data_IF_335688977459
#
_entry.id   IF_335688977459
#
_cell.length_a   1.000
_cell.length_b   1.000
_cell.length_c   1.000
_cell.angle_alpha   90.00
_cell.angle_beta   90.00
_cell.angle_gamma   90.00
#
_symmetry.space_group_name_H-M   'P 1'
#
loop_
_entity.id
_entity.type
_entity.pdbx_description
1 polymer ?
#
# COMPACT_ATOMS: atom_id res chain seq x y z
N UNK A 1 0.54 3.58 -0.90
CA UNK A 1 0.84 2.38 -0.55
C UNK A 1 0.74 1.48 -1.17
N UNK A 2 0.38 1.46 -2.74
CA UNK A 2 0.83 0.96 -3.52
C UNK A 2 2.04 0.64 -4.18
N UNK A 3 2.90 2.03 -4.01
CA UNK A 3 4.14 2.17 -4.67
C UNK A 3 5.40 2.32 -3.91
N UNK A 4 4.70 0.53 -2.54
CA UNK A 4 5.14 -0.05 -1.90
C UNK A 4 5.69 -1.82 -2.00
N UNK A 5 4.40 -2.27 -2.83
CA UNK A 5 4.95 -3.45 -3.49
C UNK A 5 5.53 -3.39 -4.68
N UNK A 6 6.98 -4.10 -4.76
CA UNK A 6 7.66 -4.31 -5.54
C UNK A 6 7.45 -5.04 -7.03
N UNK A 7 6.54 -5.86 -7.08
CA UNK A 7 5.47 -6.37 -7.91
C UNK A 7 4.80 -5.31 -8.87
N UNK A 8 3.82 -4.10 -7.93
CA UNK A 8 2.99 -3.56 -9.15
C UNK A 8 4.11 -2.02 -9.71
N UNK A 9 4.99 -1.84 -8.57
CA UNK A 9 5.92 -0.55 -9.47
C UNK A 9 6.65 -1.21 -10.72
N UNK A 10 6.69 -2.31 -10.73
CA UNK A 10 7.56 -3.39 -11.77
C UNK A 10 6.35 -3.16 -13.62
N UNK A 11 5.47 -3.53 -12.59
CA UNK A 11 4.51 -4.22 -13.98
C UNK A 11 3.32 -2.18 -14.41
N UNK A 12 3.67 -1.71 -13.41
CA UNK A 12 3.20 0.20 -14.01
C UNK A 12 4.42 0.09 -15.14
N UNK A 13 6.16 -0.37 -14.30
CA UNK A 13 6.66 -0.19 -15.79
C UNK A 13 6.94 -0.40 -16.69
N UNK A 14 6.41 -1.73 -16.78
CA UNK A 14 6.10 -1.63 -18.28
C UNK A 14 4.90 -1.34 -18.85
N UNK A 15 4.32 -1.32 -17.99
CA UNK A 15 2.63 -0.92 -19.24
C UNK A 15 3.37 0.87 -19.63
N UNK A 16 3.76 1.38 -18.87
CA UNK A 16 4.63 3.09 -19.30
C UNK A 16 5.64 2.54 -20.55
N UNK A 17 6.47 1.11 -20.35
CA UNK A 17 6.89 1.50 -21.67
C UNK A 17 6.44 0.50 -23.00
N UNK A 18 5.66 -0.43 -22.69
CA UNK A 18 4.83 -1.03 -23.86
C UNK A 18 4.11 -0.05 -24.81
N UNK A 19 3.51 1.27 -23.84
CA UNK A 19 2.41 2.19 -24.09
C UNK A 19 3.57 2.99 -25.02
N UNK A 20 4.44 3.57 -23.84
CA UNK A 20 5.28 4.40 -25.17
C UNK A 20 6.01 3.75 -26.53
N UNK A 21 6.57 2.57 -26.49
CA UNK A 21 6.64 1.88 -27.51
C UNK A 21 5.70 2.33 -28.98
N UNK A 22 4.60 1.51 -28.10
CA UNK A 22 3.55 1.58 -29.18
C UNK A 22 2.70 3.07 -29.77
N UNK A 23 2.96 4.26 -28.69
CA UNK A 23 2.12 5.38 -29.38
C UNK A 23 3.84 6.28 -30.08
N UNK A 24 4.84 5.93 -29.44
CA UNK A 24 5.91 7.18 -29.59
C UNK A 24 5.93 8.30 -28.82
N UNK A 25 5.18 7.73 -28.23
CA UNK A 25 5.40 9.38 -26.87
C UNK A 25 5.96 9.24 -25.75
N UNK A 26 6.28 10.27 -25.03
CA UNK A 26 7.66 9.58 -24.14
C UNK A 26 6.75 9.94 -23.03
N UNK A 27 6.84 8.65 -22.17
CA UNK A 27 6.24 8.33 -20.50
C UNK A 27 6.61 8.45 -19.84
N UNK A 28 6.46 8.70 -18.29
CA UNK A 28 7.01 8.53 -17.23
C UNK A 28 6.28 8.53 -15.99
N UNK A 29 5.93 8.00 -14.78
CA UNK A 29 5.89 7.80 -13.63
C UNK A 29 6.42 8.55 -12.74
N UNK A 30 5.39 9.83 -11.93
CA UNK A 30 6.24 10.32 -11.06
C UNK A 30 5.41 10.38 -9.44
N UNK A 31 5.82 10.25 -8.32
CA UNK A 31 5.21 10.94 -7.44
C UNK A 31 4.49 11.88 -7.36
N UNK A 32 3.58 12.53 -6.06
CA UNK A 32 2.77 13.39 -5.81
C UNK A 32 3.42 14.75 -6.08
N UNK A 33 4.85 14.94 -5.52
CA UNK A 33 5.67 16.37 -5.92
C UNK A 33 6.04 16.30 -7.52
N UNK A 34 5.89 15.78 -8.37
CA UNK A 34 6.41 15.23 -9.54
C UNK A 34 8.09 15.04 -9.98
N UNK A 35 8.29 14.12 -8.84
CA UNK A 35 9.66 13.62 -8.99
C UNK A 35 9.35 12.70 -9.57
N UNK A 36 10.14 12.01 -10.57
CA UNK A 36 10.24 10.52 -11.51
C UNK A 36 10.70 9.70 -10.55
N UNK A 37 9.78 8.37 -10.13
CA UNK A 37 9.56 7.25 -9.48
C UNK A 37 9.89 6.11 -10.65
N UNK A 38 10.02 6.39 -11.95
CA UNK A 38 10.57 5.35 -13.48
C UNK A 38 11.42 5.66 -14.27
N UNK A 39 11.73 5.12 -14.93
CA UNK A 39 12.82 5.51 -15.82
C UNK A 39 11.88 6.68 -17.09
N UNK A 40 12.69 7.43 -17.57
CA UNK A 40 12.44 8.10 -18.78
C UNK A 40 12.15 7.12 -20.12
N UNK A 41 10.87 6.69 -20.53
CA UNK A 41 10.47 5.81 -21.64
C UNK A 41 10.33 7.17 -22.56
N UNK A 42 11.12 6.34 -24.12
CA UNK A 42 11.22 7.47 -24.74
C UNK A 42 11.09 8.84 -25.27
N UNK A 43 11.65 9.75 -24.17
CA UNK A 43 11.95 11.34 -23.77
C UNK A 43 13.39 11.60 -25.11
N UNK A 44 13.02 12.44 -25.70
CA UNK A 44 13.73 13.13 -26.88
C UNK A 44 15.14 13.88 -26.02
N UNK A 45 16.23 14.45 -26.80
CA UNK A 45 17.51 14.69 -26.69
C UNK A 45 16.80 15.85 -25.37
N UNK A 46 15.77 16.87 -26.08
CA UNK A 46 15.70 17.65 -25.64
C UNK A 46 14.68 18.06 -24.46
N UNK A 47 14.38 16.52 -23.92
CA UNK A 47 13.62 16.57 -22.25
C UNK A 47 14.60 15.98 -21.94
N UNK A 48 15.09 15.06 -22.10
CA UNK A 48 16.65 14.79 -21.42
C UNK A 48 17.15 15.81 -20.71
N UNK A 49 17.83 16.90 -21.69
CA UNK A 49 18.64 17.91 -21.36
C UNK A 49 17.93 19.09 -20.27
N UNK A 50 16.98 18.80 -20.52
CA UNK A 50 15.85 20.07 -19.68
C UNK A 50 15.71 19.62 -18.64
N UNK A 51 15.28 18.15 -18.42
CA UNK A 51 15.12 17.59 -16.98
C UNK A 51 16.59 17.50 -16.23
N UNK A 52 18.00 17.25 -16.85
CA UNK A 52 18.98 17.14 -16.25
C UNK A 52 19.68 18.57 -15.89
N UNK A 53 19.24 19.41 -16.05
CA UNK A 53 19.70 21.14 -15.92
C UNK A 53 18.47 21.30 -14.85
N UNK A 54 19.83 21.88 -13.69
CA UNK A 54 18.82 21.71 -11.92
C UNK A 54 17.52 22.80 -11.77
N UNK A 55 18.37 23.68 -12.79
CA UNK A 55 16.89 25.16 -13.15
C UNK A 55 15.69 24.97 -13.59
N UNK A 56 15.52 23.78 -14.82
CA UNK A 56 14.45 23.32 -15.77
C UNK A 56 13.84 22.16 -15.14
N UNK A 57 14.71 21.24 -14.57
CA UNK A 57 14.12 20.58 -14.14
C UNK A 57 13.29 20.63 -13.07
N UNK A 58 13.06 21.38 -11.80
CA UNK A 58 12.69 22.22 -10.97
C UNK A 58 11.13 22.61 -11.39
N UNK A 59 11.35 23.27 -12.88
CA UNK A 59 9.87 23.66 -13.71
C UNK A 59 9.10 22.28 -14.57
N UNK A 60 10.08 21.51 -14.76
CA UNK A 60 9.20 20.16 -15.16
C UNK A 60 8.80 19.44 -13.90
N UNK A 61 9.41 19.60 -12.54
CA UNK A 61 8.63 18.83 -11.45
C UNK A 61 6.97 19.32 -11.43
N UNK A 62 7.30 20.67 -11.09
CA UNK A 62 6.02 22.01 -11.31
C UNK A 62 4.98 21.78 -11.98
N UNK A 63 5.37 21.10 -13.58
CA UNK A 63 4.24 21.09 -14.57
C UNK A 63 3.82 19.77 -14.04
N UNK A 64 4.70 18.86 -13.88
CA UNK A 64 4.11 17.30 -13.62
C UNK A 64 3.51 17.56 -12.34
N UNK A 65 3.50 18.03 -11.85
CA UNK A 65 2.79 18.02 -10.31
C UNK A 65 1.54 18.75 -10.65
N UNK A 66 1.62 20.00 -10.76
CA UNK A 66 0.26 20.70 -11.53
C UNK A 66 -0.87 19.99 -12.44
N UNK A 67 -0.07 19.85 -13.12
CA UNK A 67 -0.63 18.99 -14.13
C UNK A 67 -1.44 17.69 -13.56
N UNK A 68 -0.46 17.33 -13.15
CA UNK A 68 -1.19 15.63 -11.98
C UNK A 68 -2.69 15.89 -11.38
N UNK A 69 -2.23 17.09 -10.24
CA UNK A 69 -3.43 17.38 -9.30
C UNK A 69 -4.56 18.29 -9.74
N UNK A 70 -4.31 18.83 -11.07
CA UNK A 70 -5.61 19.40 -11.49
C UNK A 70 -6.34 17.97 -12.34
N UNK A 71 -5.59 17.05 -13.26
CA UNK A 71 -6.54 15.90 -13.75
C UNK A 71 -7.06 15.31 -11.86
N UNK A 72 -6.46 14.96 -11.37
CA UNK A 72 -7.30 14.64 -9.81
C UNK A 72 -7.99 14.82 -9.73
N UNK A 73 -8.76 16.35 -9.89
CA UNK A 73 -9.77 16.77 -9.74
C UNK A 73 -11.36 15.78 -10.08
N UNK A 74 -10.88 15.60 -11.50
CA UNK A 74 -12.14 15.26 -12.50
C UNK A 74 -12.07 13.69 -12.57
N UNK A 75 -10.76 13.02 -12.19
CA UNK A 75 -10.60 11.59 -12.31
C UNK A 75 -10.30 11.35 -13.94
N UNK A 76 -9.93 12.49 -15.02
CA UNK A 76 -9.63 12.41 -16.51
C UNK A 76 -8.17 12.98 -16.23
N UNK A 77 -8.14 12.17 -17.51
CA UNK A 77 -6.54 12.99 -18.29
C UNK A 77 -6.89 14.27 -18.30
N UNK A 78 -5.42 15.16 -18.05
CA UNK A 78 -5.70 16.43 -18.15
C UNK A 78 -4.27 16.92 -19.19
N UNK A 79 -4.58 17.35 -20.51
CA UNK A 79 -3.68 17.93 -21.25
C UNK A 79 -3.42 19.75 -21.20
N UNK A 80 -2.03 19.56 -21.30
CA UNK A 80 -1.65 20.88 -20.92
C UNK A 80 -0.19 21.52 -21.69
N UNK A 81 0.29 22.87 -21.88
CA UNK A 81 1.41 22.59 -22.17
C UNK A 81 2.40 22.89 -21.34
N UNK A 82 3.48 22.48 -21.14
CA UNK A 82 4.64 22.21 -20.57
C UNK A 82 5.39 23.64 -20.38
N UNK A 83 6.31 24.11 -19.21
CA UNK A 83 7.29 25.40 -19.52
C UNK A 83 7.65 25.52 -20.75
N UNK A 84 7.85 24.60 -21.23
CA UNK A 84 9.33 24.19 -22.28
C UNK A 84 8.04 24.97 -23.25
N UNK A 85 6.95 24.45 -23.29
CA UNK A 85 5.93 25.05 -24.75
C UNK A 85 5.50 23.31 -25.63
N UNK A 86 5.84 23.11 -24.75
CA UNK A 86 5.40 21.29 -25.45
C UNK A 86 4.09 20.93 -24.71
N UNK A 87 3.32 19.69 -25.54
CA UNK A 87 1.99 19.14 -25.22
C UNK A 87 2.42 17.88 -24.00
N UNK A 88 1.56 17.66 -23.45
CA UNK A 88 2.33 16.98 -22.21
C UNK A 88 0.74 16.70 -21.70
N UNK A 89 0.53 15.80 -20.73
CA UNK A 89 -0.48 14.89 -20.15
C UNK A 89 -0.36 14.43 -19.34
N UNK A 90 -1.05 14.03 -18.08
CA UNK A 90 -1.33 13.71 -16.81
C UNK A 90 -2.69 12.67 -16.55
N UNK A 91 -1.81 11.37 -15.67
CA UNK A 91 -2.98 10.71 -15.80
C UNK A 91 -3.65 10.38 -14.12
N UNK A 92 -4.39 10.97 -13.40
CA UNK A 92 -3.85 10.37 -12.15
C UNK A 92 -3.85 8.74 -11.63
N UNK A 93 -3.09 8.53 -11.02
CA UNK A 93 -2.86 6.95 -9.97
C UNK A 93 -3.78 7.50 -8.36
N UNK A 94 -4.85 6.69 -8.56
CA UNK A 94 -5.75 6.74 -7.20
C UNK A 94 -5.93 5.20 -6.78
N UNK A 95 -5.34 5.15 -5.69
CA UNK A 95 -5.06 3.72 -4.87
C UNK A 95 -5.81 3.79 -3.48
N UNK A 96 -7.24 2.97 -3.38
CA UNK A 96 -7.46 3.18 -2.37
C UNK A 96 -8.29 4.38 -1.72
N UNK A 97 -8.32 5.83 -2.66
CA UNK A 97 -9.07 6.64 -3.08
C UNK A 97 -7.87 7.63 -2.38
N UNK A 98 -6.92 7.20 -2.35
CA UNK A 98 -5.62 8.12 -2.35
C UNK A 98 -4.75 8.42 -3.53
N UNK A 99 -4.35 9.79 -3.50
CA UNK A 99 -3.71 10.15 -4.33
C UNK A 99 -2.15 9.26 -4.92
N UNK A 100 -1.73 8.79 -5.51
CA UNK A 100 -0.27 7.88 -4.60
C UNK A 100 0.63 8.46 -5.99
N UNK A 101 0.74 9.44 -7.32
CA UNK A 101 1.29 9.81 -7.97
C UNK A 101 0.78 10.32 -9.40
N UNK A 102 1.32 10.36 -10.22
CA UNK A 102 0.53 10.68 -12.07
C UNK A 102 1.77 9.84 -12.90
N UNK A 103 0.54 9.19 -14.31
CA UNK A 103 1.22 9.01 -15.02
C UNK A 103 1.72 10.12 -15.84
N UNK A 104 2.27 10.13 -16.45
CA UNK A 104 2.32 11.44 -17.28
C UNK A 104 3.40 11.11 -18.98
N UNK A 105 2.78 11.46 -19.86
CA UNK A 105 3.19 10.99 -21.46
C UNK A 105 2.36 12.34 -22.32
N UNK A 106 3.46 11.99 -23.34
CA UNK A 106 3.66 13.50 -24.09
C UNK A 106 4.83 13.82 -24.87
N UNK A 107 5.15 15.31 -24.13
CA UNK A 107 6.52 15.69 -24.87
C UNK A 107 6.42 15.94 -26.03
N UNK A 108 5.37 16.29 -26.77
CA UNK A 108 5.52 16.39 -28.49
C UNK A 108 4.77 18.02 -28.77
N UNK A 109 5.07 17.90 -30.28
CA UNK A 109 4.55 19.59 -30.39
C UNK A 109 3.13 18.91 -30.83
N UNK A 110 2.03 19.50 -30.54
CA UNK A 110 0.53 19.84 -31.06
C UNK A 110 0.55 20.44 -32.45
N UNK A 111 0.39 19.61 -33.35
CA UNK A 111 0.47 20.28 -34.91
C UNK A 111 -0.80 21.26 -34.89
N UNK A 112 -1.94 21.09 -34.51
CA UNK A 112 -3.11 22.18 -34.19
C UNK A 112 -2.63 23.05 -32.90
N UNK A 113 -3.16 24.93 -33.40
CA UNK A 113 -3.42 25.61 -31.90
C UNK A 113 -4.94 25.02 -30.95
N UNK A 114 -4.42 24.05 -30.46
CA UNK A 114 -5.10 23.20 -29.52
C UNK A 114 -5.53 24.35 -28.63
N UNK A 115 -6.67 24.70 -27.89
CA UNK A 115 -7.09 25.72 -26.67
C UNK A 115 -6.72 25.50 -25.56
N UNK A 116 -4.82 23.85 -25.77
CA UNK A 116 -4.31 23.79 -24.52
C UNK A 116 -3.61 25.20 -23.74
N UNK A 117 -3.81 25.24 -22.69
CA UNK A 117 -3.02 26.48 -22.19
C UNK A 117 -2.20 26.43 -21.76
N UNK A 118 -0.80 26.79 -20.79
CA UNK A 118 0.03 26.24 -19.83
C UNK A 118 -0.33 26.04 -18.54
N UNK A 119 0.20 24.83 -18.30
CA UNK A 119 0.30 24.46 -16.93
C UNK A 119 0.42 25.82 -15.61
N UNK A 120 1.48 26.22 -16.50
CA UNK A 120 2.32 27.07 -15.06
C UNK A 120 2.47 28.26 -15.97
N UNK A 121 2.58 29.65 -15.53
CA UNK A 121 3.31 30.96 -16.09
C UNK A 121 4.39 31.24 -16.16
N UNK A 122 5.82 30.45 -15.32
CA UNK A 122 7.06 30.88 -15.29
C UNK A 122 7.32 30.76 -16.70
N UNK A 123 8.27 32.11 -16.67
CA UNK A 123 8.81 32.55 -18.27
C UNK A 123 9.94 31.12 -18.08
N UNK A 124 10.90 30.76 -19.26
CA UNK A 124 11.78 29.91 -19.59
C UNK A 124 12.92 30.13 -20.76
N UNK A 125 13.99 30.32 -20.09
CA UNK A 125 14.81 31.17 -21.14
C UNK A 125 15.58 29.85 -21.92
N UNK A 126 15.61 28.46 -21.84
CA UNK A 126 16.09 27.88 -22.32
C UNK A 126 15.82 27.78 -23.85
N UNK A 127 15.35 29.03 -24.88
CA UNK A 127 15.14 29.62 -26.15
C UNK A 127 16.93 30.12 -26.47
N UNK A 128 17.09 30.70 -25.00
CA UNK A 128 18.88 31.32 -25.23
C UNK A 128 19.87 30.42 -25.34
N UNK A 129 19.86 29.41 -25.34
CA UNK A 129 21.09 28.15 -25.10
C UNK A 129 20.74 27.35 -26.99
N UNK A 130 21.98 27.34 -27.30
CA UNK A 130 21.87 26.73 -28.79
C UNK A 130 21.62 25.21 -28.81
N UNK A 131 22.40 24.44 -27.91
CA UNK A 131 22.20 23.60 -27.50
C UNK A 131 20.78 22.62 -27.54
N UNK A 132 20.25 23.64 -26.47
CA UNK A 132 18.43 23.34 -26.35
C UNK A 132 17.57 23.63 -27.79
N UNK A 133 17.87 24.69 -27.85
CA UNK A 133 17.43 24.66 -29.70
C UNK A 133 17.66 23.86 -30.37
N UNK A 134 18.67 23.33 -30.86
CA UNK A 134 19.08 22.38 -31.50
C UNK A 134 18.44 20.69 -31.60
N UNK A 135 18.02 20.72 -29.81
CA UNK A 135 17.85 19.54 -29.70
C UNK A 135 16.08 19.67 -29.83
N UNK A 136 15.49 20.88 -29.60
CA UNK A 136 14.42 20.98 -29.70
C UNK A 136 13.87 20.65 -30.97
N UNK A 137 14.41 21.11 -32.11
CA UNK A 137 14.30 20.63 -33.52
C UNK A 137 13.99 19.01 -34.04
N UNK A 138 14.18 18.13 -32.79
CA UNK A 138 14.39 16.63 -33.28
C UNK A 138 12.48 16.51 -32.34
N UNK A 139 12.01 17.24 -31.78
CA UNK A 139 11.06 17.26 -31.15
C UNK A 139 9.62 16.61 -32.12
N UNK A 140 8.84 15.49 -31.99
CA UNK A 140 8.60 15.00 -32.91
C UNK A 140 6.89 15.68 -32.50
N UNK A 141 6.04 15.85 -33.70
CA UNK A 141 5.04 16.34 -33.77
C UNK A 141 3.93 15.39 -34.09
N UNK A 142 2.64 16.02 -33.54
CA UNK A 142 1.69 14.62 -33.30
C UNK A 142 0.70 16.17 -33.55
N UNK A 143 -0.85 15.14 -34.30
CA UNK A 143 -2.32 15.29 -34.10
C UNK A 143 -2.93 15.51 -32.60
N UNK A 144 -3.76 16.17 -32.36
CA UNK A 144 -4.51 16.72 -31.47
C UNK A 144 -5.54 15.53 -30.93
N UNK A 145 -5.91 14.52 -32.14
CA UNK A 145 -6.69 13.46 -32.00
C UNK A 145 -5.43 12.41 -31.33
N UNK A 146 -4.12 11.99 -31.97
CA UNK A 146 -3.34 10.97 -31.40
C UNK A 146 -3.00 11.28 -29.61
N UNK A 147 -2.45 12.72 -29.84
CA UNK A 147 -2.25 12.96 -28.26
C UNK A 147 -3.65 12.61 -26.73
N UNK A 148 -5.40 12.97 -27.60
CA UNK A 148 -6.43 12.77 -27.11
C UNK A 148 -6.42 11.19 -26.69
N UNK A 149 -6.43 10.43 -27.77
CA UNK A 149 -6.69 9.11 -27.75
C UNK A 149 -5.76 8.57 -26.86
N UNK A 150 -4.13 8.33 -27.13
CA UNK A 150 -3.39 8.53 -26.06
C UNK A 150 -4.20 8.83 -24.95
N UNK A 151 -4.13 9.78 -24.22
CA UNK A 151 -4.57 9.87 -23.25
C UNK A 151 -5.49 9.17 -22.54
N UNK A 152 -6.81 8.76 -23.54
CA UNK A 152 -8.13 8.10 -23.24
C UNK A 152 -7.73 7.15 -22.28
N UNK A 153 -6.67 6.14 -23.65
CA UNK A 153 -5.92 4.64 -23.60
C UNK A 153 -5.16 4.67 -22.69
N UNK A 154 -3.97 5.71 -21.96
CA UNK A 154 -3.48 5.39 -21.07
C UNK A 154 -4.54 5.58 -19.05
N UNK A 155 -5.71 6.10 -19.96
CA UNK A 155 -6.19 6.03 -18.60
C UNK A 155 -7.17 4.76 -18.36
N UNK A 156 -8.03 4.56 -19.62
CA UNK A 156 -8.22 2.71 -19.76
C UNK A 156 -7.37 1.54 -18.90
N UNK A 157 -5.99 1.87 -19.11
CA UNK A 157 -5.47 0.96 -18.88
C UNK A 157 -5.00 0.91 -17.82
N UNK A 158 -4.54 2.35 -16.98
CA UNK A 158 -4.79 2.56 -15.93
C UNK A 158 -5.79 2.02 -14.78
N UNK A 159 -7.07 2.52 -15.17
CA UNK A 159 -8.35 2.23 -14.38
C UNK A 159 -8.54 1.05 -14.05
N UNK A 160 -8.20 -0.08 -15.26
CA UNK A 160 -8.74 -1.46 -15.38
C UNK A 160 -7.39 -2.27 -14.70
N UNK A 161 -6.11 -1.82 -14.55
CA UNK A 161 -5.62 -2.43 -13.95
C UNK A 161 -5.59 -2.16 -12.54
N UNK A 162 -5.65 -0.83 -11.75
CA UNK A 162 -5.64 -0.24 -10.44
C UNK A 162 -6.85 -1.00 -9.70
N UNK A 163 -7.88 -1.17 -11.08
CA UNK A 163 -9.22 -2.07 -10.69
C UNK A 163 -8.87 -3.53 -10.42
N UNK A 164 -8.27 -3.86 -11.19
CA UNK A 164 -8.05 -5.58 -11.27
C UNK A 164 -6.62 -5.67 -10.03
N UNK A 165 -6.19 -4.86 -9.90
CA UNK A 165 -5.10 -5.00 -8.58
C UNK A 165 -5.72 -4.94 -7.58
N UNK A 166 -6.75 -3.44 -7.07
CA UNK A 166 -7.39 -3.49 -6.27
C UNK A 166 -8.33 -4.80 -5.86
N UNK A 167 -8.73 -5.63 -6.98
CA UNK A 167 -9.79 -6.91 -6.62
C UNK A 167 -9.06 -7.59 -6.14
N UNK A 168 -7.46 -8.10 -6.76
CA UNK A 168 -6.56 -9.12 -6.14
C UNK A 168 -6.17 -8.74 -4.96
N UNK A 169 -5.93 -7.44 -4.88
CA UNK A 169 -5.49 -7.26 -3.01
C UNK A 169 -6.53 -7.52 -1.89
N UNK A 170 -7.49 -6.96 -2.57
CA UNK A 170 -8.96 -7.38 -1.70
C UNK A 170 -9.93 -8.90 -1.75
N UNK A 171 -9.16 -9.51 -3.18
CA UNK A 171 -9.49 -11.18 -3.06
C UNK A 171 -8.12 -11.64 -1.89
N UNK A 172 -7.15 -11.27 -2.07
CA UNK A 172 -5.95 -11.97 -1.11
C UNK A 172 -6.01 -11.25 0.10
N UNK A 173 -6.70 -9.67 0.27
CA UNK A 173 -7.01 -9.80 1.62
C UNK A 173 -8.33 -9.73 2.37
N UNK A 174 -9.03 -10.79 1.25
CA UNK A 174 -10.71 -11.51 1.55
C UNK A 174 -10.14 -12.58 1.71
N UNK A 175 -8.77 -13.31 1.40
CA UNK A 175 -8.35 -14.68 1.48
C UNK A 175 -7.36 -14.70 2.75
N UNK A 176 -6.39 -13.64 3.10
CA UNK A 176 -6.52 -13.35 4.24
C UNK A 176 -7.10 -13.26 5.85
N UNK A 177 -8.40 -12.30 5.35
CA UNK A 177 -9.33 -11.69 6.11
C UNK A 177 -9.78 -13.10 6.38
N UNK A 178 -10.22 -14.24 5.40
CA UNK A 178 -10.88 -15.25 5.93
C UNK A 178 -10.16 -15.92 6.70
N UNK A 179 -8.66 -15.77 6.03
CA UNK A 179 -7.87 -16.77 7.06
C UNK A 179 -7.52 -15.48 8.26
N UNK A 180 -7.84 -14.49 8.45
CA UNK A 180 -7.98 -13.76 10.19
C UNK A 180 -8.58 -14.14 10.64
N UNK A 181 -9.99 -15.07 10.68
CA UNK A 181 -11.37 -14.83 11.21
C UNK A 181 -11.47 -16.09 11.97
N UNK A 182 -10.31 -17.35 11.92
CA UNK A 182 -10.53 -18.33 12.65
C UNK A 182 -8.55 -18.43 13.08
N UNK A 183 -8.36 -18.07 13.69
CA UNK A 183 -8.00 -16.45 14.31
C UNK A 183 -6.88 -15.54 14.67
N UNK A 184 -6.52 -14.96 14.02
CA UNK A 184 -5.13 -14.15 13.79
C UNK A 184 -4.07 -15.03 13.10
N UNK A 185 -3.83 -14.61 11.66
CA UNK A 185 -3.69 -14.98 10.40
C UNK A 185 -2.45 -16.80 10.50
N UNK A 186 -2.85 -17.47 9.75
CA UNK A 186 -1.81 -18.18 8.77
C UNK A 186 -1.76 -19.61 9.55
N UNK A 187 -2.57 -20.31 10.01
CA UNK A 187 -2.26 -21.63 10.47
C UNK A 187 -3.70 -22.72 9.34
N UNK A 188 -3.88 -22.69 8.23
CA UNK A 188 -4.52 -23.39 7.65
C UNK A 188 -3.96 -24.65 6.53
N UNK A 189 -2.81 -24.51 6.54
CA UNK A 189 -2.15 -25.87 6.16
C UNK A 189 -1.52 -26.80 7.22
N UNK A 190 -2.01 -26.99 8.74
CA UNK A 190 -2.10 -27.58 9.68
C UNK A 190 -2.91 -28.00 10.32
N UNK A 191 -3.60 -29.24 10.28
CA UNK A 191 -4.90 -29.74 10.52
C UNK A 191 -4.61 -29.56 12.42
N UNK A 192 -3.19 -30.36 13.09
CA UNK A 192 -3.70 -30.48 14.49
C UNK A 192 -3.72 -29.21 15.06
N UNK A 193 -2.85 -27.85 14.36
CA UNK A 193 -3.18 -27.05 14.87
C UNK A 193 -4.03 -26.03 14.71
N UNK A 194 -4.82 -26.57 13.54
CA UNK A 194 -6.20 -26.05 14.24
C UNK A 194 -7.45 -26.71 14.91
N UNK A 195 -7.19 -28.46 14.78
CA UNK A 195 -7.54 -28.65 16.17
C UNK A 195 -7.26 -28.12 17.31
N UNK A 196 -6.20 -27.74 17.38
CA UNK A 196 -5.84 -27.07 19.21
C UNK A 196 -5.95 -26.32 19.51
N UNK A 197 -6.27 -25.21 18.27
CA UNK A 197 -6.81 -23.67 18.61
C UNK A 197 -8.51 -23.84 18.74
N UNK A 198 -8.78 -24.53 18.20
CA UNK A 198 -10.26 -24.65 18.62
C UNK A 198 -10.87 -25.52 20.21
N UNK A 199 -9.60 -25.77 20.37
CA UNK A 199 -9.70 -26.67 22.05
C UNK A 199 -9.15 -25.68 22.83
N UNK A 200 -8.33 -24.74 22.20
CA UNK A 200 -7.94 -23.75 23.42
C UNK A 200 -8.75 -22.69 23.66
N UNK A 201 -9.28 -22.30 22.51
CA UNK A 201 -10.45 -20.96 22.56
C UNK A 201 -11.75 -21.84 23.29
N UNK A 202 -12.17 -23.36 23.15
CA UNK A 202 -13.49 -23.64 24.00
C UNK A 202 -12.97 -24.07 25.87
N UNK A 203 -12.09 -23.28 25.81
CA UNK A 203 -11.13 -24.02 27.47
C UNK A 203 -10.76 -22.80 27.93
N UNK A 204 -10.67 -21.73 27.62
CA UNK A 204 -9.81 -20.68 28.15
C UNK A 204 -10.72 -20.44 29.53
N UNK A 205 -11.89 -20.59 30.09
CA UNK A 205 -12.10 -20.41 31.38
C UNK A 205 -11.80 -21.77 32.26
N UNK A 206 -10.95 -22.48 32.13
CA UNK A 206 -9.70 -22.96 32.95
C UNK A 206 -8.59 -23.36 32.72
N UNK A 207 -7.55 -24.26 33.41
CA UNK A 207 -6.25 -24.88 33.41
C UNK A 207 -6.47 -25.49 32.14
N UNK A 208 -5.49 -25.23 31.49
CA UNK A 208 -4.49 -26.06 29.85
C UNK A 208 -3.19 -26.20 29.95
N UNK A 209 -3.03 -27.55 29.99
CA UNK A 209 -1.40 -28.15 29.81
C UNK A 209 -1.04 -28.31 28.34
N UNK A 210 0.37 -28.06 28.11
CA UNK A 210 0.51 -28.60 26.87
C UNK A 210 0.20 -29.81 26.33
N UNK A 211 0.13 -30.85 27.47
CA UNK A 211 0.12 -32.23 27.18
C UNK A 211 -1.17 -32.81 26.96
N UNK A 212 -2.22 -31.90 27.56
CA UNK A 212 -4.04 -31.94 27.29
C UNK A 212 -4.18 -31.67 25.75
N UNK A 213 -3.68 -30.60 25.29
CA UNK A 213 -3.71 -30.28 23.92
C UNK A 213 -3.19 -30.88 23.08
N UNK A 214 -1.94 -31.48 22.92
CA UNK A 214 -1.39 -32.35 22.34
C UNK A 214 -1.92 -33.75 22.17
N UNK A 215 -1.96 -33.82 23.19
CA UNK A 215 -2.84 -35.38 23.05
C UNK A 215 -4.59 -35.99 22.63
N UNK A 216 -5.09 -34.12 23.13
CA UNK A 216 -6.38 -34.41 21.96
C UNK A 216 -6.20 -34.23 20.18
N UNK A 217 -4.86 -33.55 20.08
CA UNK A 217 -4.78 -34.16 18.39
C UNK A 217 -3.36 -35.07 18.05
N UNK A 218 -3.12 -35.58 18.96
CA UNK A 218 -2.48 -37.46 18.54
C UNK A 218 -1.09 -37.10 18.64
N UNK A 219 -0.81 -36.05 19.26
CA UNK A 219 0.82 -36.33 19.00
C UNK A 219 1.38 -35.52 20.49
N UNK A 220 2.91 -36.26 20.21
CA UNK A 220 3.78 -35.76 21.58
C UNK A 220 4.02 -34.48 21.83
N UNK A 221 3.65 -34.21 23.07
CA UNK A 221 4.03 -32.68 23.37
C UNK A 221 5.42 -31.91 23.22
N UNK A 222 6.58 -32.88 22.79
CA UNK A 222 7.48 -32.56 22.31
C UNK A 222 7.47 -31.68 20.62
N UNK A 223 6.99 -32.71 19.98
CA UNK A 223 6.83 -32.44 18.36
C UNK A 223 5.44 -31.43 18.31
N UNK A 224 4.31 -31.23 19.51
CA UNK A 224 3.17 -30.42 19.61
C UNK A 224 4.01 -28.97 19.80
N UNK A 225 4.71 -28.51 20.58
CA UNK A 225 5.34 -27.77 20.81
C UNK A 225 6.10 -26.82 19.90
N UNK A 226 7.14 -27.64 19.46
CA UNK A 226 8.14 -27.71 18.21
C UNK A 226 6.97 -27.07 16.92
N UNK A 227 6.01 -27.42 16.50
CA UNK A 227 5.46 -27.30 15.56
C UNK A 227 3.89 -26.40 15.82
N UNK A 228 3.63 -25.78 17.05
CA UNK A 228 2.70 -24.99 17.27
C UNK A 228 3.92 -23.59 17.54
N UNK A 229 5.23 -23.22 18.13
CA UNK A 229 5.83 -22.63 17.89
C UNK A 229 6.25 -22.42 16.89
N UNK A 230 6.41 -23.10 15.59
CA UNK A 230 6.80 -23.22 14.16
C UNK A 230 5.71 -22.07 13.41
N UNK A 231 4.41 -22.43 13.46
CA UNK A 231 3.32 -22.26 12.75
C UNK A 231 2.68 -21.05 13.94
N UNK A 232 2.31 -20.39 14.64
CA UNK A 232 2.07 -19.50 15.59
C UNK A 232 3.08 -18.59 15.53
N UNK A 233 4.59 -18.79 15.44
CA UNK A 233 5.27 -17.43 15.14
C UNK A 233 5.55 -17.35 17.83
N UNK A 234 4.92 -17.57 18.31
CA UNK A 234 4.79 -17.88 19.82
C UNK A 234 4.62 -19.57 20.19
N UNK A 235 5.37 -19.67 21.72
CA UNK A 235 5.26 -20.61 22.09
C UNK A 235 3.57 -20.85 22.59
N UNK A 236 3.22 -21.95 23.17
CA UNK A 236 1.81 -22.61 23.79
C UNK A 236 1.56 -21.78 24.62
N UNK A 237 2.16 -21.67 25.93
CA UNK A 237 1.99 -21.04 27.20
C UNK A 237 1.50 -19.71 26.78
N UNK A 238 2.79 -18.91 25.94
CA UNK A 238 2.49 -17.49 26.12
C UNK A 238 0.94 -17.14 24.74
N UNK A 239 0.88 -17.70 24.07
CA UNK A 239 -0.49 -17.85 23.44
C UNK A 239 -1.65 -17.98 24.12
N UNK A 240 -1.61 -19.43 24.87
CA UNK A 240 -2.96 -19.81 25.73
C UNK A 240 -3.39 -18.09 26.74
N UNK A 241 -1.92 -17.51 27.43
CA UNK A 241 -1.75 -16.43 28.39
C UNK A 241 -2.52 -15.14 27.54
N UNK A 242 -2.02 -15.36 26.51
CA UNK A 242 -2.24 -13.95 25.59
C UNK A 242 -3.54 -13.94 25.33
N UNK A 243 -4.92 -15.20 24.96
CA UNK A 243 -5.66 -14.61 24.53
C UNK A 243 -6.47 -14.69 26.13
N UNK A 244 -5.96 -15.61 27.25
CA UNK A 244 -6.51 -15.31 28.66
C UNK A 244 -6.54 -14.07 28.74
N UNK A 245 -5.42 -13.13 28.91
CA UNK A 245 -5.39 -11.89 29.21
C UNK A 245 -6.36 -10.81 28.23
N UNK A 246 -6.38 -11.27 26.88
CA UNK A 246 -7.78 -10.51 26.21
C UNK A 246 -9.14 -10.67 26.39
N UNK A 247 -9.13 -11.70 26.82
CA UNK A 247 -10.50 -12.49 27.56
C UNK A 247 -10.56 -11.54 29.51
N UNK A 248 -9.64 -11.54 30.19
CA UNK A 248 -9.29 -10.52 31.29
C UNK A 248 -9.84 -9.09 31.19
N UNK A 249 -8.85 -8.37 30.36
CA UNK A 249 -8.88 -7.46 29.75
C UNK A 249 -10.47 -6.96 29.30
N UNK A 250 -11.28 -7.75 29.03
CA UNK A 250 -13.24 -7.74 28.61
C UNK A 250 -13.89 -7.88 29.83
N UNK A 251 -13.24 -8.89 30.53
CA UNK A 251 -14.54 -9.42 31.85
C UNK A 251 -13.82 -7.80 32.66
N UNK A 252 -12.88 -7.45 32.93
CA UNK A 252 -12.78 -6.13 33.65
C UNK A 252 -12.90 -4.61 33.65
N UNK A 253 -14.31 -4.37 32.33
CA UNK A 253 -14.81 -3.29 31.96
C UNK A 253 -16.15 -4.08 32.75
N UNK A 254 -16.38 -4.98 33.46
CA UNK A 254 -17.39 -4.96 34.23
C UNK A 254 -16.89 -5.05 36.00
N UNK A 255 -17.39 -4.19 36.56
CA UNK A 255 -16.84 -4.05 38.03
C UNK A 255 -17.90 -4.82 39.19
N UNK A 256 -18.85 -5.88 38.01
CA UNK A 256 -18.93 -7.20 39.21
C UNK A 256 -18.18 -8.04 39.67
N UNK A 257 -17.08 -8.12 38.63
CA UNK A 257 -15.91 -9.30 38.51
C UNK A 257 -14.38 -8.70 39.54
N UNK A 258 -14.47 -9.17 40.70
CA UNK A 258 -12.82 -8.83 41.26
C UNK A 258 -11.87 -9.48 40.43
N UNK A 259 -10.94 -8.48 40.89
CA UNK A 259 -9.35 -9.57 39.78
C UNK A 259 -9.41 -10.99 40.34
N UNK A 260 -9.63 -11.25 41.85
CA UNK A 260 -9.21 -12.87 41.82
C UNK A 260 -10.48 -13.40 41.36
N UNK A 261 -11.40 -13.22 40.96
CA UNK A 261 -12.81 -13.72 40.16
C UNK A 261 -12.42 -13.87 38.69
N UNK A 262 -12.19 -12.43 38.16
CA UNK A 262 -11.35 -12.97 36.59
C UNK A 262 -10.47 -14.24 36.63
N UNK A 263 -9.39 -14.04 37.76
CA UNK A 263 -8.10 -15.01 37.70
C UNK A 263 -8.54 -16.23 37.87
N UNK A 264 -9.23 -16.83 38.73
CA UNK A 264 -9.71 -17.91 38.69
C UNK A 264 -10.69 -18.22 37.74
N UNK A 265 -11.71 -17.48 36.75
CA UNK A 265 -12.71 -17.88 36.14
C UNK A 265 -11.49 -18.59 35.04
N UNK A 266 -10.07 -17.71 34.44
CA UNK A 266 -9.62 -18.16 33.34
C UNK A 266 -8.31 -19.37 34.13
N UNK A 267 -8.79 -19.57 34.86
CA UNK A 267 -8.20 -20.98 35.37
C UNK A 267 -6.42 -20.65 35.59
N UNK A 268 -6.26 -19.53 36.59
CA UNK A 268 -5.20 -19.19 37.06
C UNK A 268 -5.48 -19.48 38.83
N UNK A 269 -3.98 -20.41 39.36
CA UNK A 269 -4.36 -20.69 40.37
C UNK A 269 -3.79 -19.70 41.71
N UNK A 270 -3.34 -18.55 41.30
CA UNK A 270 -2.81 -17.31 41.89
C UNK A 270 -3.31 -16.39 41.42
N UNK A 271 -3.38 -15.44 41.73
CA UNK A 271 -4.12 -14.01 41.40
C UNK A 271 -2.34 -13.10 41.34
N UNK A 272 -1.76 -13.04 42.04
CA UNK A 272 -0.55 -12.78 42.17
C UNK A 272 0.21 -13.47 40.23
N UNK A 273 0.31 -14.14 40.36
CA UNK A 273 0.30 -14.60 38.61
C UNK A 273 0.03 -14.22 37.58
N UNK A 274 -1.14 -14.27 37.64
CA UNK A 274 -2.48 -13.34 37.14
C UNK A 274 -1.93 -11.92 37.18
N UNK A 275 -1.86 -11.06 37.95
CA UNK A 275 -1.59 -9.91 37.54
C UNK A 275 -0.29 -9.06 36.91
N UNK A 276 0.93 -10.57 37.28
CA UNK A 276 1.92 -10.65 36.63
C UNK A 276 1.95 -10.76 34.63
N UNK A 277 1.07 -11.33 34.93
CA UNK A 277 1.25 -12.25 33.21
C UNK A 277 0.13 -10.74 32.83
N UNK A 278 -0.67 -10.04 33.30
CA UNK A 278 -1.51 -9.03 32.86
C UNK A 278 -0.42 -7.78 32.46
N UNK A 279 0.18 -7.65 33.27
CA UNK A 279 0.90 -6.06 33.47
C UNK A 279 2.83 -6.60 32.40
N UNK A 280 2.71 -7.82 32.27
CA UNK A 280 3.50 -7.78 30.98
C UNK A 280 2.83 -7.71 29.74
N UNK A 281 1.52 -8.24 29.48
CA UNK A 281 0.67 -8.08 28.47
C UNK A 281 0.34 -6.66 27.91
N UNK A 282 0.24 -5.96 29.16
CA UNK A 282 -0.70 -4.71 28.71
C UNK A 282 -0.03 -3.34 29.55
N UNK A 283 1.02 -3.49 29.85
CA UNK A 283 1.80 -2.76 30.66
C UNK A 283 1.41 -2.08 32.09
N UNK A 284 0.17 -2.79 32.02
CA UNK A 284 -0.30 -2.23 33.41
C UNK A 284 -0.98 -2.94 34.29
N UNK A 285 -1.46 -2.66 35.55
CA UNK A 285 -1.40 -4.00 36.65
C UNK A 285 -3.12 -3.91 36.36
N UNK A 286 -3.76 -5.08 36.63
CA UNK A 286 -5.30 -5.47 36.63
C UNK A 286 -6.06 -4.49 36.79
N UNK A 287 -5.70 -3.88 38.57
CA UNK A 287 -6.41 -2.72 39.07
C UNK A 287 -6.23 -1.39 38.28
N UNK A 288 -5.29 -1.27 37.93
CA UNK A 288 -4.46 0.81 37.68
C UNK A 288 -5.55 0.66 36.11
N UNK A 289 -5.41 -0.77 35.15
CA UNK A 289 -6.53 -0.72 33.75
C UNK A 289 -7.92 -0.33 34.33
N UNK A 290 -8.45 -1.26 35.39
CA UNK A 290 -10.10 -0.68 36.07
C UNK A 290 -9.91 0.50 36.18
N UNK A 291 -8.97 1.37 37.08
CA UNK A 291 -8.60 2.77 37.18
C UNK A 291 -9.12 3.51 36.16
N UNK A 292 -8.74 2.95 35.06
CA UNK A 292 -8.87 3.77 33.80
C UNK A 292 -10.18 3.99 33.14
N UNK A 293 -11.01 3.00 33.24
CA UNK A 293 -12.45 2.37 32.85
C UNK A 293 -13.32 3.38 33.76
N UNK A 294 -13.28 3.91 35.13
CA UNK A 294 -13.94 4.50 35.67
C UNK A 294 -14.03 6.12 35.73
#
# INVERSE_FOLDING_TARGET
>A
MLLQSKSNELLIEKVMDEFSAATSLASVVVDIHGTEVSRLCNFTPFCQLIRSNPKYRSLCQKCDMFGGLEASKTGKPLIYRCHAGLTDFSVPIVVENQLSGFLLSGQVICEENSEVGNIQTEETDWKNDKELISAFRSVPVFSSKKINSSAEMLTIISQYYLKSEMEKSREEQKQKIAFHHTKVTHHEDNKEIRKALKYIEKNLNRPISLDEVASHVYLSSYYFSKLFKKEMNVNFINYVNQKKMLLAKDMLKNPRWSIDNVARNLGFTQTSYFCKVFRKEFDVTPKGYRETLK
#
